data_IF_895882339992
#
_entry.id   IF_895882339992
#
_cell.length_a   1.000
_cell.length_b   1.000
_cell.length_c   1.000
_cell.angle_alpha   90.00
_cell.angle_beta   90.00
_cell.angle_gamma   90.00
#
_symmetry.space_group_name_H-M   'P 1'
#
loop_
_entity.id
_entity.type
_entity.pdbx_description
1 polymer ?
#
# COMPACT_ATOMS: atom_id res chain seq x y z
N UNK A 1 10.42 40.59 34.89
CA UNK A 1 11.67 40.11 34.02
C UNK A 1 12.06 38.28 33.62
N UNK A 2 11.75 37.63 34.93
CA UNK A 2 12.19 36.49 34.81
C UNK A 2 11.43 35.73 34.16
N UNK A 3 9.78 35.73 33.61
CA UNK A 3 8.84 35.14 33.01
C UNK A 3 9.25 35.14 31.50
N UNK A 4 9.76 36.30 30.58
CA UNK A 4 10.14 36.66 29.58
C UNK A 4 11.39 36.00 29.01
N UNK A 5 12.43 35.87 30.18
CA UNK A 5 13.31 34.93 29.89
C UNK A 5 13.29 33.44 29.39
N UNK A 6 12.50 32.68 30.40
CA UNK A 6 12.03 31.82 30.29
C UNK A 6 10.85 31.12 28.68
N UNK A 7 10.76 31.72 28.34
CA UNK A 7 9.63 31.92 27.18
C UNK A 7 10.59 32.17 25.89
N UNK A 8 11.55 32.54 25.74
CA UNK A 8 12.77 32.95 24.64
C UNK A 8 13.68 31.37 24.73
N UNK A 9 14.28 31.12 26.15
CA UNK A 9 15.02 29.99 25.72
C UNK A 9 13.86 28.81 25.73
N UNK A 10 12.48 28.68 25.77
CA UNK A 10 12.06 27.39 24.97
C UNK A 10 11.92 27.49 23.40
N UNK A 11 11.70 28.33 22.96
CA UNK A 11 11.75 28.62 21.48
C UNK A 11 13.23 28.06 20.40
N UNK A 12 14.17 27.72 21.33
CA UNK A 12 15.89 27.21 20.99
C UNK A 12 16.07 25.84 20.90
N UNK A 13 14.76 25.28 21.50
CA UNK A 13 15.29 23.66 21.53
C UNK A 13 14.83 23.11 20.37
N UNK A 14 14.74 23.61 18.74
CA UNK A 14 14.24 22.22 17.94
C UNK A 14 14.93 20.94 18.57
N UNK A 15 14.03 19.86 18.64
CA UNK A 15 14.89 18.38 19.54
C UNK A 15 14.81 17.51 18.11
N UNK A 16 13.98 18.20 16.91
CA UNK A 16 14.35 17.71 15.59
C UNK A 16 14.98 18.47 14.57
N UNK A 17 15.92 18.05 13.34
CA UNK A 17 16.71 18.32 12.81
C UNK A 17 15.09 18.88 11.44
N UNK A 18 15.05 20.24 11.32
CA UNK A 18 14.09 20.11 10.12
C UNK A 18 14.21 19.27 9.03
N UNK A 19 13.45 18.61 8.29
CA UNK A 19 13.55 17.69 7.18
C UNK A 19 13.89 18.44 6.44
N UNK A 20 14.98 18.51 5.48
CA UNK A 20 15.21 19.00 4.26
C UNK A 20 14.09 18.00 3.06
N UNK A 21 13.57 18.63 2.71
CA UNK A 21 13.22 18.22 1.34
C UNK A 21 13.25 18.32 0.16
N UNK A 22 13.35 16.69 -0.25
CA UNK A 22 14.28 17.06 -1.34
C UNK A 22 13.74 18.63 -2.31
N UNK A 23 14.86 18.15 -3.52
CA UNK A 23 14.73 19.08 -4.82
C UNK A 23 13.89 18.40 -5.82
N UNK A 24 12.33 18.96 -5.78
CA UNK A 24 11.08 18.23 -6.53
C UNK A 24 11.72 18.19 -7.73
N UNK A 25 11.95 19.46 -8.27
CA UNK A 25 12.44 19.58 -9.77
C UNK A 25 13.65 18.69 -10.43
N UNK A 26 14.17 17.95 -9.82
CA UNK A 26 15.07 16.49 -10.02
C UNK A 26 14.35 15.38 -9.81
N UNK A 27 12.86 15.59 -9.48
CA UNK A 27 12.39 13.78 -9.50
C UNK A 27 10.96 13.61 -10.94
N UNK A 28 11.47 12.54 -11.42
CA UNK A 28 11.05 11.96 -11.98
C UNK A 28 8.88 12.07 -12.29
N UNK A 29 8.49 12.44 -13.15
CA UNK A 29 6.95 12.47 -13.18
C UNK A 29 6.75 10.70 -13.58
N UNK A 30 5.33 10.15 -12.67
CA UNK A 30 4.55 9.35 -13.02
C UNK A 30 3.62 9.21 -13.66
N UNK A 31 3.31 8.27 -14.43
CA UNK A 31 2.21 8.05 -15.18
C UNK A 31 0.79 7.49 -14.98
N UNK A 32 -0.13 7.59 -14.95
CA UNK A 32 -1.22 6.93 -14.98
C UNK A 32 -1.25 5.61 -15.66
N UNK A 33 -1.79 4.84 -15.53
CA UNK A 33 -2.04 3.89 -16.56
C UNK A 33 -3.03 3.20 -16.04
N UNK A 34 -3.89 2.37 -17.52
CA UNK A 34 -5.01 1.78 -17.21
C UNK A 34 -5.27 0.83 -17.05
N UNK A 35 -5.74 -0.04 -16.49
CA UNK A 35 -5.59 -1.29 -16.92
C UNK A 35 -6.85 -1.85 -17.48
N UNK A 36 -7.37 -3.26 -18.14
CA UNK A 36 -8.35 -4.68 -18.35
C UNK A 36 -8.25 -5.73 -18.04
N UNK A 37 -7.74 -6.02 -17.06
CA UNK A 37 -7.52 -7.90 -16.46
C UNK A 37 -8.76 -8.70 -17.04
N UNK A 38 -9.99 -8.32 -17.09
CA UNK A 38 -10.72 -9.08 -17.57
C UNK A 38 -11.02 -10.03 -17.07
N UNK A 39 -11.52 -10.22 -15.57
CA UNK A 39 -10.95 -11.24 -14.45
C UNK A 39 -12.39 -12.16 -14.93
N UNK A 40 -11.76 -13.86 -14.78
CA UNK A 40 -12.69 -14.42 -14.77
C UNK A 40 -12.58 -15.29 -13.58
N UNK A 41 -13.84 -16.07 -13.01
CA UNK A 41 -13.67 -16.69 -11.95
C UNK A 41 -13.30 -18.20 -12.00
N UNK A 42 -13.54 -18.93 -13.18
CA UNK A 42 -13.20 -20.19 -13.77
C UNK A 42 -11.78 -20.15 -13.51
N UNK A 43 -11.18 -19.39 -13.63
CA UNK A 43 -9.10 -19.76 -13.81
C UNK A 43 -8.96 -19.13 -12.30
N UNK A 44 -9.54 -19.07 -11.16
CA UNK A 44 -9.34 -18.74 -9.63
C UNK A 44 -8.31 -19.35 -8.98
N UNK A 45 -7.44 -18.95 -8.38
CA UNK A 45 -6.40 -19.84 -8.06
C UNK A 45 -6.59 -19.15 -6.22
N UNK A 46 -6.97 -19.84 -5.26
CA UNK A 46 -7.15 -19.08 -4.33
C UNK A 46 -6.08 -19.33 -2.89
N UNK A 47 -5.31 -19.87 -3.67
CA UNK A 47 -3.61 -20.50 -2.86
C UNK A 47 -2.56 -19.62 -3.85
N UNK A 48 -2.78 -18.73 -4.70
CA UNK A 48 -1.40 -17.91 -5.69
C UNK A 48 -0.52 -17.82 -4.46
N UNK A 49 -0.63 -17.03 -3.43
CA UNK A 49 0.69 -17.11 -2.81
C UNK A 49 1.69 -17.78 -2.30
N UNK A 50 2.80 -17.89 -2.84
CA UNK A 50 3.30 -19.47 -2.28
C UNK A 50 2.62 -20.99 -2.17
N UNK A 51 1.62 -21.21 -2.95
CA UNK A 51 0.64 -22.01 -3.03
C UNK A 51 0.23 -22.15 -1.38
N UNK A 52 -0.52 -21.43 -0.44
CA UNK A 52 -0.71 -21.36 0.59
C UNK A 52 -2.28 -20.83 1.20
N UNK A 53 -2.86 -21.72 1.76
CA UNK A 53 -4.55 -21.33 1.66
C UNK A 53 -4.57 -19.70 2.56
N UNK A 54 -4.11 -20.08 4.00
CA UNK A 54 -3.83 -19.09 4.85
C UNK A 54 -3.17 -17.92 4.29
N UNK A 55 -2.17 -17.78 3.80
CA UNK A 55 -1.23 -16.74 3.49
C UNK A 55 -1.97 -16.02 1.93
N UNK A 56 -2.48 -16.86 0.99
CA UNK A 56 -3.00 -16.26 0.13
C UNK A 56 -4.72 -15.29 0.91
N UNK A 57 -5.04 -15.82 1.73
CA UNK A 57 -6.22 -15.26 1.83
C UNK A 57 -5.76 -13.74 2.65
N UNK A 58 -4.73 -13.60 3.60
CA UNK A 58 -4.43 -12.26 3.57
C UNK A 58 -3.96 -11.34 2.60
N UNK A 59 -3.68 -11.50 1.84
CA UNK A 59 -3.83 -10.86 0.04
C UNK A 59 -5.33 -10.82 -0.60
N UNK A 60 -5.79 -11.55 -0.31
CA UNK A 60 -7.60 -11.73 -0.27
C UNK A 60 -8.37 -10.27 0.73
N UNK A 61 -8.02 -10.63 2.29
CA UNK A 61 -8.71 -9.72 2.83
C UNK A 61 -7.66 -8.28 2.50
N UNK A 62 -6.53 -8.26 2.40
CA UNK A 62 -5.80 -6.98 2.11
C UNK A 62 -6.53 -6.53 0.48
N UNK A 63 -7.09 -6.83 -0.09
CA UNK A 63 -7.71 -6.47 -2.25
C UNK A 63 -8.93 -5.92 -1.27
N UNK A 64 -9.90 -6.14 -0.53
CA UNK A 64 -10.82 -5.76 -0.01
C UNK A 64 -10.82 -4.65 1.20
N UNK A 65 -9.82 -4.58 1.61
CA UNK A 65 -9.62 -3.69 2.58
C UNK A 65 -8.79 -2.09 1.57
N UNK A 66 -7.92 -2.71 0.65
CA UNK A 66 -7.56 -1.72 0.03
C UNK A 66 -8.73 -0.88 -0.75
N UNK A 67 -9.71 -1.28 -0.98
CA UNK A 67 -10.79 -0.69 -1.97
C UNK A 67 -10.51 0.59 -0.89
N UNK A 68 -11.22 0.51 0.47
CA UNK A 68 -11.03 1.21 1.41
C UNK A 68 -10.46 2.39 1.97
N UNK A 69 -8.83 1.73 2.23
CA UNK A 69 -7.80 2.35 2.06
C UNK A 69 -7.40 3.70 1.24
N UNK A 70 -7.61 3.08 0.03
CA UNK A 70 -7.21 4.17 -1.79
C UNK A 70 -8.39 4.97 -1.67
N UNK A 71 -9.68 4.76 -1.09
CA UNK A 71 -10.51 5.98 -1.10
C UNK A 71 -10.22 6.82 -0.13
N UNK A 72 -9.82 6.55 1.21
CA UNK A 72 -8.82 7.46 2.25
C UNK A 72 -8.09 8.22 1.42
N UNK A 73 -7.14 7.40 1.20
CA UNK A 73 -6.03 8.20 0.50
C UNK A 73 -6.38 8.82 -0.60
N UNK A 74 -6.89 8.81 -1.81
CA UNK A 74 -7.64 9.73 -2.97
C UNK A 74 -8.75 11.16 -2.03
N UNK A 75 -8.87 11.02 -0.93
CA UNK A 75 -9.60 12.05 -0.69
C UNK A 75 -8.88 12.66 0.52
N UNK A 76 -7.91 12.40 1.05
CA UNK A 76 -7.06 12.91 1.55
C UNK A 76 -5.47 13.72 0.71
N UNK A 77 -5.34 13.12 -0.02
CA UNK A 77 -4.72 13.12 -0.75
C UNK A 77 -5.43 14.54 -2.26
N UNK A 78 -6.55 14.41 -2.33
CA UNK A 78 -7.24 15.82 -3.14
C UNK A 78 -7.75 17.01 -2.27
N UNK A 79 -7.72 16.58 -0.89
CA UNK A 79 -7.84 17.92 0.03
C UNK A 79 -6.15 18.62 0.54
N UNK A 80 -5.44 17.55 0.38
CA UNK A 80 -4.14 18.47 0.95
C UNK A 80 -2.98 19.06 -0.48
N UNK A 81 -3.44 18.07 -1.88
CA UNK A 81 -2.83 19.00 -3.01
C UNK A 81 -3.29 20.45 -2.97
N UNK A 82 -4.19 20.95 -2.81
CA UNK A 82 -4.66 22.17 -2.99
C UNK A 82 -3.59 23.22 -1.98
N UNK A 83 -3.14 22.65 -1.66
CA UNK A 83 -2.19 23.56 -0.14
C UNK A 83 -0.61 23.20 -0.69
N UNK A 84 -0.43 22.39 -1.66
CA UNK A 84 0.81 22.30 -2.42
C UNK A 84 1.23 23.16 -2.81
N UNK A 85 2.12 23.90 -3.00
CA UNK A 85 2.78 25.07 -4.04
C UNK A 85 3.98 24.65 -4.83
N UNK A 86 4.36 23.49 -4.29
CA UNK A 86 5.55 23.00 -5.70
C UNK A 86 4.80 22.35 -7.06
N UNK A 87 4.98 22.93 -7.96
CA UNK A 87 4.09 22.82 -8.92
C UNK A 87 4.47 20.90 -9.36
N UNK A 88 5.65 20.41 -9.23
CA UNK A 88 6.12 18.91 -9.42
C UNK A 88 5.44 18.11 -8.53
N UNK A 89 5.58 18.69 -7.22
CA UNK A 89 5.05 17.55 -6.31
C UNK A 89 3.41 17.94 -6.10
N UNK A 90 2.73 18.72 -6.65
CA UNK A 90 1.68 18.80 -6.90
C UNK A 90 0.95 18.48 -8.02
N UNK A 91 1.95 18.18 -8.76
CA UNK A 91 2.16 16.74 -10.15
C UNK A 91 1.82 15.71 -10.09
N UNK A 92 2.94 15.53 -9.06
CA UNK A 92 2.88 13.82 -8.51
C UNK A 92 1.59 13.54 -7.65
N UNK A 93 1.30 14.09 -6.78
CA UNK A 93 0.20 14.30 -5.67
C UNK A 93 -0.88 13.68 -7.11
N UNK A 94 -1.10 14.48 -8.29
CA UNK A 94 -2.29 14.53 -9.00
C UNK A 94 -2.34 13.16 -9.89
N UNK A 95 -0.86 12.53 -9.58
CA UNK A 95 -1.11 11.04 -10.58
C UNK A 95 -1.16 9.90 -9.60
N UNK A 96 -0.40 9.83 -8.46
CA UNK A 96 -0.90 9.22 -7.24
C UNK A 96 -2.50 9.35 -7.14
N UNK A 97 -3.01 10.46 -7.11
CA UNK A 97 -4.72 10.27 -6.55
C UNK A 97 -5.13 9.38 -8.19
N UNK A 98 -4.82 9.43 -9.45
CA UNK A 98 -4.90 9.29 -10.43
C UNK A 98 -4.93 7.14 -10.30
N UNK A 99 -3.68 6.95 -9.96
CA UNK A 99 -3.40 5.65 -10.00
C UNK A 99 -3.73 4.89 -8.83
N UNK A 100 -4.25 5.46 -7.89
CA UNK A 100 -5.31 4.85 -6.47
C UNK A 100 -6.67 4.78 -7.23
N UNK A 101 -6.90 5.98 -7.80
CA UNK A 101 -8.27 5.44 -8.26
C UNK A 101 -8.33 4.31 -9.48
N UNK A 102 -7.66 3.63 -9.99
CA UNK A 102 -7.41 2.34 -10.85
C UNK A 102 -7.33 1.59 -9.98
N UNK A 103 -6.28 1.20 -8.83
CA UNK A 103 -6.37 0.36 -7.67
C UNK A 103 -7.44 -0.24 -7.22
N UNK A 104 -8.65 1.26 -6.96
CA UNK A 104 -9.29 0.74 -6.14
C UNK A 104 -10.60 -0.12 -7.21
N UNK A 105 -11.24 0.66 -8.09
CA UNK A 105 -11.66 0.26 -9.62
C UNK A 105 -11.38 -1.38 -9.65
N UNK A 106 -10.04 -1.47 -9.95
CA UNK A 106 -9.65 -2.94 -10.65
C UNK A 106 -9.78 -3.82 -9.14
N UNK A 107 -9.31 -3.31 -8.17
CA UNK A 107 -9.45 -4.36 -6.77
C UNK A 107 -11.13 -4.68 -6.74
N UNK A 108 -11.88 -3.62 -6.61
CA UNK A 108 -13.20 -3.73 -6.42
C UNK A 108 -13.70 -4.99 -7.72
N UNK A 109 -13.25 -4.89 -9.11
CA UNK A 109 -13.43 -6.31 -9.97
C UNK A 109 -12.49 -7.52 -9.47
N UNK A 110 -11.89 -7.51 -8.82
CA UNK A 110 -11.28 -8.99 -8.65
C UNK A 110 -12.29 -9.26 -7.40
N UNK A 111 -12.71 -8.11 -6.30
CA UNK A 111 -13.26 -8.29 -5.37
C UNK A 111 -14.92 -9.16 -5.37
N UNK A 112 -15.30 -8.67 -6.94
CA UNK A 112 -16.57 -9.33 -7.59
C UNK A 112 -15.83 -10.93 -7.67
N UNK A 113 -14.91 -11.27 -8.13
CA UNK A 113 -14.90 -11.86 -9.01
C UNK A 113 -14.37 -13.06 -7.78
N UNK A 114 -13.68 -12.62 -6.28
CA UNK A 114 -13.72 -13.15 -5.02
C UNK A 114 -15.43 -13.83 -4.71
N UNK A 115 -16.47 -12.74 -4.99
CA UNK A 115 -17.53 -13.09 -4.28
C UNK A 115 -18.27 -14.71 -4.76
N UNK A 116 -17.63 -15.18 -5.94
CA UNK A 116 -17.96 -16.63 -6.78
C UNK A 116 -17.18 -17.72 -6.64
N UNK A 117 -16.35 -17.22 -5.73
CA UNK A 117 -15.71 -18.22 -5.11
C UNK A 117 -15.82 -18.28 -3.23
N UNK A 118 -17.03 -18.07 -2.83
CA UNK A 118 -17.11 -17.96 -1.52
C UNK A 118 -17.02 -17.08 -0.69
N UNK A 119 -15.83 -16.12 -1.29
CA UNK A 119 -15.51 -15.28 -0.07
C UNK A 119 -16.07 -14.33 0.55
N UNK A 120 -16.01 -14.40 2.23
CA UNK A 120 -16.59 -13.47 2.82
C UNK A 120 -16.86 -12.11 2.07
N UNK A 121 -16.97 -11.49 1.24
CA UNK A 121 -16.71 -9.79 0.72
C UNK A 121 -17.31 -9.29 1.11
N UNK A 122 -18.61 -9.44 0.81
CA UNK A 122 -19.55 -8.70 1.54
C UNK A 122 -19.91 -8.42 3.19
N UNK A 123 -19.36 -9.25 3.78
CA UNK A 123 -19.66 -9.16 4.98
C UNK A 123 -18.23 -8.19 5.63
N UNK A 124 -16.85 -8.17 4.97
CA UNK A 124 -15.77 -7.74 4.89
C UNK A 124 -16.03 -6.03 4.53
N UNK A 125 -16.66 -5.99 3.67
CA UNK A 125 -17.02 -4.55 2.76
C UNK A 125 -18.08 -3.74 4.23
N UNK A 126 -19.35 -4.66 4.68
CA UNK A 126 -19.70 -3.99 5.68
C UNK A 126 -19.24 -3.47 6.74
N UNK A 127 -17.86 -4.29 7.14
CA UNK A 127 -16.84 -4.19 8.44
C UNK A 127 -16.17 -2.96 8.14
N UNK A 128 -15.46 -3.05 7.36
CA UNK A 128 -14.42 -1.86 6.55
C UNK A 128 -15.06 -0.85 6.41
N UNK A 129 -16.46 -0.57 5.61
CA UNK A 129 -17.66 0.87 5.91
C UNK A 129 -17.86 1.32 6.94
N UNK A 130 -17.93 0.61 7.66
CA UNK A 130 -18.40 0.86 9.68
C UNK A 130 -17.06 1.76 10.42
N UNK A 131 -15.77 0.89 9.79
CA UNK A 131 -14.32 1.47 10.53
C UNK A 131 -14.09 3.29 9.51
N UNK A 132 -14.36 2.88 8.70
CA UNK A 132 -13.96 4.06 7.65
C UNK A 132 -14.82 4.99 7.92
N UNK A 133 -16.37 5.14 7.83
CA UNK A 133 -17.82 5.97 8.22
C UNK A 133 -17.58 6.68 9.52
N UNK A 134 -16.98 5.83 10.56
CA UNK A 134 -17.49 5.72 11.76
C UNK A 134 -16.10 6.62 12.53
N UNK A 135 -14.88 5.86 11.97
CA UNK A 135 -13.87 6.56 12.28
C UNK A 135 -12.91 7.03 11.18
N UNK A 136 -11.93 6.37 10.83
CA UNK A 136 -11.10 7.14 9.63
C UNK A 136 -11.43 8.34 8.78
N UNK A 137 -12.49 8.39 8.71
CA UNK A 137 -13.00 9.35 7.69
C UNK A 137 -13.39 10.53 8.65
N UNK A 138 -13.52 10.31 9.71
CA UNK A 138 -13.88 11.76 11.07
C UNK A 138 -12.69 12.10 11.19
N UNK A 139 -11.75 11.78 11.33
CA UNK A 139 -9.89 12.05 12.08
C UNK A 139 -9.97 13.40 10.70
N UNK A 140 -9.49 14.35 12.23
CA UNK A 140 -8.48 15.99 11.65
C UNK A 140 -8.13 15.21 10.14
N UNK A 141 -8.31 16.43 8.84
CA UNK A 141 -7.41 16.49 8.16
C UNK A 141 -5.85 16.22 8.59
N UNK A 142 -5.12 16.78 9.34
CA UNK A 142 -3.67 16.26 9.79
C UNK A 142 -3.47 14.92 10.42
N UNK A 143 -4.12 14.59 10.87
CA UNK A 143 -3.98 12.97 10.79
C UNK A 143 -4.42 11.94 9.76
N UNK A 144 -5.23 12.66 8.99
CA UNK A 144 -5.77 11.51 7.82
C UNK A 144 -4.67 11.49 7.27
N UNK A 145 -3.74 12.84 6.81
CA UNK A 145 -2.64 12.75 6.13
C UNK A 145 -1.44 12.38 6.44
N UNK A 146 -0.93 12.10 7.87
CA UNK A 146 -0.36 11.19 8.69
C UNK A 146 -0.42 9.50 8.55
N UNK A 147 -1.91 8.81 8.20
CA UNK A 147 -2.57 8.03 8.37
C UNK A 147 -2.39 7.50 7.23
N UNK A 148 -2.27 8.21 5.82
CA UNK A 148 -2.34 8.29 4.48
C UNK A 148 -0.43 7.87 4.13
N UNK A 149 0.10 8.59 4.84
CA UNK A 149 1.80 8.69 5.09
C UNK A 149 2.13 7.21 5.46
N UNK A 150 1.33 6.76 6.17
CA UNK A 150 1.62 5.50 7.20
C UNK A 150 1.44 4.36 6.33
N UNK A 151 0.24 4.29 5.50
CA UNK A 151 -0.31 3.42 4.71
C UNK A 151 0.69 2.84 3.16
N UNK A 152 0.67 4.30 2.77
CA UNK A 152 1.45 3.74 1.53
C UNK A 152 3.61 3.42 2.19
N UNK A 153 4.08 3.98 3.24
CA UNK A 153 4.67 3.83 3.43
C UNK A 153 4.54 1.96 3.76
N UNK A 154 3.39 1.07 4.10
CA UNK A 154 3.86 -0.04 4.38
C UNK A 154 3.37 -0.82 2.81
N UNK A 155 2.61 -0.23 2.19
CA UNK A 155 2.21 -1.07 0.59
C UNK A 155 3.91 -0.34 0.19
N UNK A 156 4.04 0.51 -0.28
CA UNK A 156 6.04 0.59 -0.30
C UNK A 156 6.81 -0.84 -0.30
N UNK A 157 6.91 -1.10 0.98
CA UNK A 157 7.52 -1.93 1.77
C UNK A 157 7.38 -3.65 1.41
N UNK A 158 5.93 -3.32 1.04
CA UNK A 158 5.17 -4.91 0.41
C UNK A 158 5.66 -5.23 -1.00
N UNK A 159 5.55 -3.40 -1.53
CA UNK A 159 5.97 -4.13 -3.04
C UNK A 159 7.81 -4.10 -3.38
N UNK A 160 8.42 -3.70 -2.64
CA UNK A 160 9.93 -3.61 -2.84
C UNK A 160 9.90 -5.60 -2.26
N UNK A 161 9.71 -5.66 -1.04
CA UNK A 161 9.85 -7.21 -0.76
C UNK A 161 9.75 -7.75 -1.84
N UNK A 162 8.00 -7.71 -2.57
CA UNK A 162 7.52 -8.27 -4.04
C UNK A 162 8.68 -8.51 -5.03
N UNK A 163 8.98 -7.28 -5.54
CA UNK A 163 9.99 -6.97 -6.27
C UNK A 163 11.36 -7.57 -6.16
N UNK A 164 12.00 -8.07 -4.82
CA UNK A 164 13.08 -8.79 -4.33
C UNK A 164 12.43 -10.32 -4.19
N UNK A 165 11.38 -10.81 -4.01
CA UNK A 165 10.93 -12.37 -4.44
C UNK A 165 9.89 -12.64 -5.39
N UNK A 166 10.27 -12.37 -6.43
CA UNK A 166 9.53 -12.96 -7.80
C UNK A 166 9.14 -14.03 -7.70
N UNK A 167 9.89 -15.15 -7.00
CA UNK A 167 9.14 -16.36 -6.54
C UNK A 167 7.82 -16.35 -5.66
N UNK A 168 7.43 -15.61 -5.24
CA UNK A 168 6.53 -15.40 -4.73
C UNK A 168 5.17 -15.97 -5.26
N UNK A 169 5.10 -15.44 -6.64
CA UNK A 169 4.19 -15.58 -7.54
C UNK A 169 4.18 -16.79 -8.53
N UNK A 170 5.29 -17.57 -8.44
CA UNK A 170 5.82 -18.59 -9.12
C UNK A 170 4.79 -20.12 -9.33
N UNK A 171 4.15 -20.02 -8.33
CA UNK A 171 3.21 -21.10 -8.28
C UNK A 171 2.02 -20.91 -8.85
N UNK A 172 1.71 -19.77 -9.43
CA UNK A 172 0.56 -19.06 -10.37
C UNK A 172 0.96 -19.10 -11.51
N UNK A 173 1.08 -20.37 -11.92
CA UNK A 173 0.79 -21.48 -13.41
C UNK A 173 -0.30 -21.25 -14.24
N UNK A 174 -1.32 -21.10 -13.79
CA UNK A 174 -2.99 -21.47 -14.13
C UNK A 174 -3.74 -20.27 -13.73
N UNK A 175 -3.11 -19.05 -13.50
CA UNK A 175 -3.87 -17.70 -13.24
C UNK A 175 -3.15 -16.26 -13.24
N UNK A 176 -2.76 -16.04 -14.46
CA UNK A 176 -2.29 -15.12 -15.30
C UNK A 176 -2.75 -13.62 -14.32
N UNK A 177 -3.86 -14.00 -14.65
CA UNK A 177 -4.28 -12.33 -14.28
C UNK A 177 -4.45 -12.12 -12.62
N UNK A 178 -4.66 -12.73 -11.72
CA UNK A 178 -4.12 -12.71 -10.24
C UNK A 178 -2.26 -12.08 -9.98
N UNK A 179 -1.48 -13.03 -10.45
CA UNK A 179 -0.15 -12.10 -10.75
C UNK A 179 -0.06 -10.94 -11.32
N UNK A 180 -1.08 -11.06 -12.53
CA UNK A 180 -0.76 -9.35 -13.52
C UNK A 180 -1.31 -8.14 -12.47
N UNK A 181 -2.46 -8.57 -11.78
CA UNK A 181 -3.21 -7.50 -11.05
C UNK A 181 -1.93 -7.00 -9.14
N UNK A 182 -1.50 -8.05 -8.98
CA UNK A 182 -0.73 -7.56 -7.95
C UNK A 182 0.69 -7.40 -8.47
N UNK A 183 1.73 -7.59 -9.04
CA UNK A 183 2.60 -7.27 -9.79
C UNK A 183 2.70 -6.06 -10.36
N UNK A 184 1.29 -5.73 -10.91
CA UNK A 184 0.63 -4.39 -10.91
C UNK A 184 0.99 -2.89 -10.11
N UNK A 185 -0.36 -3.61 -9.22
CA UNK A 185 -0.34 -2.91 -7.73
C UNK A 185 1.09 -2.87 -7.52
N UNK A 186 1.59 -3.65 -7.06
CA UNK A 186 2.97 -3.20 -6.28
C UNK A 186 3.89 -2.32 -7.08
N UNK A 187 3.83 -2.83 -8.51
CA UNK A 187 4.70 -1.90 -9.39
C UNK A 187 4.56 0.30 -9.22
N UNK A 188 3.13 0.18 -8.82
CA UNK A 188 2.73 1.92 -8.92
C UNK A 188 2.82 1.91 -7.28
N UNK A 189 3.04 1.48 -6.13
CA UNK A 189 2.82 0.97 -5.03
C UNK A 189 4.47 1.96 -4.68
N UNK A 190 5.00 1.11 -5.35
CA UNK A 190 7.03 1.96 -5.80
C UNK A 190 7.33 3.16 -5.97
N UNK A 191 5.81 3.27 -7.16
CA UNK A 191 6.33 4.93 -7.78
C UNK A 191 5.56 5.68 -6.46
N UNK A 192 4.33 5.54 -5.53
CA UNK A 192 3.86 6.04 -4.74
C UNK A 192 5.00 6.46 -3.37
N UNK A 193 5.78 5.76 -3.06
CA UNK A 193 6.55 5.74 -1.90
C UNK A 193 7.20 6.62 -1.23
N UNK A 194 7.64 7.86 -1.79
CA UNK A 194 7.63 9.25 -1.40
C UNK A 194 6.90 9.82 -1.69
N UNK A 195 6.09 10.15 -2.57
CA UNK A 195 4.74 11.19 -2.24
C UNK A 195 3.98 11.61 -0.79
N UNK A 196 3.29 10.83 -0.37
CA UNK A 196 2.45 11.02 0.44
C UNK A 196 3.23 11.56 2.40
N UNK A 197 4.83 10.76 1.90
CA UNK A 197 5.51 11.39 3.05
C UNK A 197 5.97 12.99 2.57
N UNK A 198 6.32 12.97 1.13
CA UNK A 198 6.83 14.59 1.38
C UNK A 198 5.79 15.28 1.37
N UNK A 199 4.30 15.10 0.88
CA UNK A 199 3.31 16.31 1.54
C UNK A 199 2.91 16.30 2.99
N UNK A 200 3.09 15.03 4.00
CA UNK A 200 2.89 15.40 4.94
C UNK A 200 3.98 16.16 5.48
N UNK A 201 5.44 15.55 5.28
CA UNK A 201 6.36 16.55 5.71
C UNK A 201 6.61 18.11 5.65
N UNK A 202 5.90 18.40 4.00
CA UNK A 202 5.68 20.04 3.85
C UNK A 202 4.62 20.07 4.28
N UNK A 203 3.43 19.62 4.96
CA UNK A 203 2.19 20.46 5.19
C UNK A 203 2.47 20.59 6.65
N UNK A 204 2.88 19.61 7.29
CA UNK A 204 2.66 19.23 8.93
C UNK A 204 3.58 18.85 9.42
N UNK A 205 4.61 17.84 9.28
CA UNK A 205 5.74 17.69 9.96
C UNK A 205 5.84 17.14 11.31
N UNK A 206 5.07 16.87 11.86
CA UNK A 206 5.19 16.50 13.76
C UNK A 206 5.25 15.29 13.57
N UNK A 207 6.67 15.05 13.61
CA UNK A 207 6.83 13.28 14.20
C UNK A 207 5.76 13.01 15.38
N UNK A 208 4.92 13.09 16.30
CA UNK A 208 3.99 12.81 17.05
C UNK A 208 3.14 12.28 16.56
N UNK A 209 2.17 12.93 15.63
CA UNK A 209 1.52 12.86 14.92
C UNK A 209 1.68 11.89 13.89
N UNK A 210 3.00 12.54 13.39
CA UNK A 210 3.41 11.24 11.91
C UNK A 210 3.45 9.59 12.73
N UNK A 211 4.05 9.53 13.72
CA UNK A 211 3.49 8.43 14.49
C UNK A 211 2.33 7.54 14.91
N UNK A 212 1.29 8.91 15.38
CA UNK A 212 0.16 8.44 15.27
C UNK A 212 -0.34 8.08 14.30
N UNK A 213 -0.57 8.50 12.83
CA UNK A 213 -0.51 7.74 11.51
C UNK A 213 -0.03 6.64 11.71
N UNK A 214 1.21 6.41 11.73
CA UNK A 214 2.19 5.00 11.58
C UNK A 214 0.85 3.99 12.53
N UNK A 215 0.87 4.31 13.75
CA UNK A 215 0.17 3.62 14.69
C UNK A 215 -1.14 2.77 14.17
N UNK A 216 -1.52 3.74 13.80
CA UNK A 216 -2.94 3.33 12.65
C UNK A 216 -2.99 2.44 11.56
N UNK A 217 -2.57 2.69 10.77
CA UNK A 217 -2.16 2.14 9.84
C UNK A 217 -1.13 0.82 10.06
N UNK A 218 -0.48 0.60 11.16
CA UNK A 218 0.25 -0.52 11.63
C UNK A 218 -0.98 -1.41 12.31
N UNK A 219 -1.93 -0.82 13.10
CA UNK A 219 -2.59 -1.23 13.61
C UNK A 219 -3.27 -2.51 12.76
N UNK A 220 -4.25 -1.18 11.49
CA UNK A 220 -5.10 -1.81 10.72
C UNK A 220 -4.15 -2.98 9.55
N UNK A 221 -3.24 -2.76 9.07
CA UNK A 221 -2.62 -3.45 8.24
C UNK A 221 -1.85 -4.98 8.48
N UNK A 222 -1.82 -4.25 9.75
CA UNK A 222 -0.93 -5.77 10.58
C UNK A 222 -1.55 -6.51 11.71
N UNK A 223 -2.24 -6.27 11.81
CA UNK A 223 -3.59 -6.18 12.96
C UNK A 223 -4.96 -6.63 12.24
N UNK A 224 -6.07 -6.06 11.61
CA UNK A 224 -7.07 -5.77 11.20
C UNK A 224 -7.04 -6.87 10.06
N UNK A 225 -6.12 -6.62 9.02
CA UNK A 225 -6.36 -7.36 7.91
C UNK A 225 -5.73 -8.47 8.22
N UNK A 226 -4.62 -9.04 8.19
CA UNK A 226 -4.41 -10.15 9.14
C UNK A 226 -5.14 -11.15 9.64
N UNK A 227 -5.79 -9.93 10.86
CA UNK A 227 -6.87 -11.14 11.11
C UNK A 227 -8.06 -11.08 10.78
N UNK A 228 -8.77 -10.39 9.53
CA UNK A 228 -9.50 -10.67 8.53
C UNK A 228 -9.11 -12.10 7.86
N UNK A 229 -7.60 -11.87 6.89
CA UNK A 229 -7.29 -12.91 6.21
C UNK A 229 -7.13 -14.44 7.01
N UNK A 230 -6.89 -14.65 8.36
CA UNK A 230 -7.07 -15.61 9.23
C UNK A 230 -8.18 -16.31 9.13
N UNK A 231 -9.26 -15.43 9.55
CA UNK A 231 -10.81 -15.61 9.30
C UNK A 231 -11.75 -16.12 8.21
N UNK A 232 -10.91 -15.40 7.08
CA UNK A 232 -11.77 -16.08 5.73
C UNK A 232 -11.32 -17.68 5.35
N UNK A 233 -10.46 -18.32 5.86
CA UNK A 233 -10.81 -19.85 5.53
C UNK A 233 -11.49 -20.78 6.79
N UNK A 234 -11.79 -20.40 7.37
CA UNK A 234 -12.79 -20.85 8.38
C UNK A 234 -14.31 -20.67 8.45
N UNK A 235 -14.41 -19.57 7.89
CA UNK A 235 -15.47 -18.90 6.83
C UNK A 235 -16.26 -19.28 5.95
N UNK A 236 -15.19 -19.66 4.93
CA UNK A 236 -15.42 -20.46 3.60
C UNK A 236 -15.52 -22.18 3.99
N UNK A 237 -14.40 -22.39 5.19
CA UNK A 237 -15.04 -24.20 4.84
C UNK A 237 -14.40 -24.11 6.37
N UNK A 238 -15.86 -24.05 7.34
CA UNK A 238 -15.50 -24.26 9.08
C UNK A 238 -14.90 -25.79 9.51
N UNK A 239 -14.72 -26.87 8.62
CA UNK A 239 -13.87 -28.21 8.84
C UNK A 239 -12.62 -27.62 8.69
N UNK A 240 -12.05 -26.68 8.13
CA UNK A 240 -10.54 -25.94 8.72
C UNK A 240 -10.33 -26.35 10.12
N UNK A 241 -11.33 -25.57 10.86
CA UNK A 241 -11.04 -25.77 12.49
C UNK A 241 -10.33 -26.85 12.73
N UNK A 242 -10.66 -28.14 12.48
CA UNK A 242 -10.38 -29.44 12.81
C UNK A 242 -9.44 -30.44 11.80
N UNK A 243 -9.03 -29.59 10.45
CA UNK A 243 -8.34 -30.02 9.44
C UNK A 243 -7.10 -30.17 9.60
N UNK A 244 -6.27 -31.40 9.80
CA UNK A 244 -4.64 -31.57 9.92
C UNK A 244 -4.24 -31.02 8.40
N UNK A 245 -4.49 -30.97 7.38
CA UNK A 245 -3.84 -30.95 6.26
C UNK A 245 -3.85 -29.06 6.15
N UNK A 246 -5.20 -28.48 6.76
CA UNK A 246 -5.27 -27.14 6.66
C UNK A 246 -4.05 -26.48 7.83
N UNK A 247 -4.23 -26.92 9.56
CA UNK A 247 -2.94 -26.58 9.65
C UNK A 247 -1.59 -26.17 9.28
N UNK A 248 -1.01 -27.81 8.53
CA UNK A 248 -0.23 -28.09 7.88
C UNK A 248 0.09 -26.40 7.05
N UNK A 249 -0.84 -26.31 6.33
CA UNK A 249 -0.49 -25.31 5.61
C UNK A 249 -0.92 -23.50 6.30
N UNK A 250 -1.32 -23.28 7.26
CA UNK A 250 -1.39 -22.49 7.84
C UNK A 250 -0.20 -22.20 9.20
N UNK A 251 0.70 -23.54 9.63
CA UNK A 251 2.21 -23.19 9.51
C UNK A 251 3.14 -22.93 8.81
N UNK A 252 2.84 -23.51 7.59
CA UNK A 252 3.91 -23.20 6.04
C UNK A 252 3.35 -21.52 6.24
N UNK A 253 2.04 -21.42 6.50
CA UNK A 253 2.02 -19.75 5.96
C UNK A 253 2.57 -18.97 6.77
N UNK A 254 2.45 -19.08 8.13
CA UNK A 254 3.21 -18.57 9.29
C UNK A 254 4.43 -18.29 8.53
N UNK A 255 5.41 -19.16 8.28
CA UNK A 255 6.69 -19.17 7.75
C UNK A 255 6.84 -18.16 6.65
N UNK A 256 6.18 -18.30 5.45
CA UNK A 256 5.82 -17.18 4.15
C UNK A 256 5.70 -15.67 5.09
N UNK A 257 4.75 -15.96 6.26
CA UNK A 257 4.49 -14.10 6.26
C UNK A 257 5.42 -13.50 7.55
N UNK A 258 6.28 -14.77 8.50
CA UNK A 258 6.64 -13.89 9.26
C UNK A 258 8.46 -14.58 10.05
N UNK A 259 9.20 -15.26 8.54
CA UNK A 259 10.12 -15.84 8.66
C UNK A 259 11.04 -14.16 8.31
N UNK A 260 11.88 -14.51 9.20
CA UNK A 260 13.03 -13.58 9.42
C UNK A 260 13.54 -13.21 7.87
N UNK A 261 13.74 -14.21 7.36
CA UNK A 261 14.83 -14.67 6.91
C UNK A 261 13.86 -13.98 4.86
N UNK A 262 12.95 -14.62 4.77
CA UNK A 262 12.12 -14.56 3.35
C UNK A 262 11.10 -14.60 3.57
N UNK A 263 10.14 -14.74 4.55
CA UNK A 263 9.01 -14.16 4.98
C UNK A 263 8.21 -12.73 4.87
N UNK A 264 7.04 -12.53 4.50
CA UNK A 264 6.80 -10.62 4.17
C UNK A 264 7.21 -10.02 4.93
N UNK A 265 6.55 -10.16 6.23
CA UNK A 265 6.73 -8.95 7.68
C UNK A 265 8.09 -9.71 8.34
N UNK A 266 8.38 -10.92 8.39
CA UNK A 266 9.14 -11.23 9.27
C UNK A 266 10.92 -10.56 8.65
N UNK A 267 10.84 -10.73 7.23
CA UNK A 267 11.94 -9.92 6.57
C UNK A 267 11.99 -8.41 6.12
N UNK A 268 11.30 -7.91 6.44
CA UNK A 268 10.66 -6.58 5.82
C UNK A 268 10.39 -5.54 7.03
N UNK A 269 10.71 -6.00 8.66
CA UNK A 269 10.36 -5.77 9.35
C UNK A 269 11.30 -4.00 10.25
N UNK A 270 12.44 -4.85 9.85
CA UNK A 270 12.89 -3.31 9.98
C UNK A 270 12.99 -2.41 9.35
N UNK A 271 12.59 -2.26 7.58
CA UNK A 271 12.62 -1.75 7.24
C UNK A 271 10.68 -0.42 7.30
N UNK A 272 10.06 -1.64 7.97
CA UNK A 272 9.05 -0.90 8.42
C UNK A 272 9.05 -0.11 9.25
N UNK A 273 9.69 -0.70 10.67
CA UNK A 273 10.41 0.24 11.44
C UNK A 273 11.34 1.47 11.32
N UNK A 274 11.92 1.43 10.77
CA UNK A 274 12.91 2.79 10.14
C UNK A 274 11.80 3.83 9.66
N UNK A 275 10.57 3.79 9.20
CA UNK A 275 9.60 5.23 9.83
C UNK A 275 9.84 5.62 11.01
N UNK A 276 9.84 4.97 11.68
CA UNK A 276 10.05 5.61 13.26
C UNK A 276 11.31 6.16 13.77
N UNK A 277 12.61 6.15 12.76
CA UNK A 277 13.52 7.52 12.93
C UNK A 277 13.46 8.77 12.66
N UNK A 278 13.93 9.52 13.45
CA UNK A 278 13.02 10.87 13.35
C UNK A 278 13.70 11.37 11.99
N UNK A 279 15.25 10.75 11.47
CA UNK A 279 15.94 11.70 10.21
C UNK A 279 15.54 10.54 9.46
N UNK A 280 14.33 9.70 9.04
CA UNK A 280 13.70 8.40 8.11
C UNK A 280 13.32 9.70 6.92
N UNK A 281 13.83 9.28 5.73
CA UNK A 281 13.03 9.68 4.65
C UNK A 281 12.87 8.19 3.51
N UNK A 282 11.87 7.88 2.85
CA UNK A 282 11.36 6.78 2.55
C UNK A 282 12.10 6.41 1.16
N UNK A 283 13.52 7.34 0.78
CA UNK A 283 14.40 7.59 0.10
C UNK A 283 15.78 6.97 0.65
N UNK A 284 15.96 6.60 1.77
CA UNK A 284 16.80 5.86 2.80
C UNK A 284 17.03 4.18 1.92
N UNK A 285 15.79 3.63 1.39
CA UNK A 285 15.63 2.61 0.80
C UNK A 285 15.65 2.59 -0.89
N UNK A 286 16.74 3.07 -1.87
CA UNK A 286 16.73 3.26 -2.87
C UNK A 286 16.20 2.32 -3.89
N UNK A 287 15.06 2.35 -4.49
CA UNK A 287 14.60 1.18 -5.52
C UNK A 287 14.11 1.78 -6.99
N UNK A 288 15.21 2.44 -7.35
CA UNK A 288 15.67 3.21 -8.63
C UNK A 288 15.37 1.98 -9.45
N UNK A 289 16.71 0.96 -9.71
CA UNK A 289 17.03 0.27 -10.59
C UNK A 289 15.89 -0.94 -10.35
N UNK A 290 15.27 -1.36 -9.25
CA UNK A 290 14.30 -2.40 -8.97
C UNK A 290 13.08 -2.01 -9.70
N UNK A 291 12.77 -0.63 -9.67
CA UNK A 291 11.90 -0.11 -10.36
C UNK A 291 11.79 -0.33 -12.25
N UNK A 292 12.89 0.08 -12.48
CA UNK A 292 13.27 0.15 -14.04
C UNK A 292 13.22 -0.84 -14.49
N UNK A 293 13.62 -1.57 -13.70
CA UNK A 293 13.62 -3.37 -14.68
C UNK A 293 12.36 -3.72 -14.74
N UNK A 294 11.34 -3.63 -13.34
CA UNK A 294 10.05 -4.14 -13.10
C UNK A 294 9.17 -3.16 -14.53
N UNK A 295 9.40 -1.94 -14.58
CA UNK A 295 9.05 -1.26 -15.96
C UNK A 295 9.20 -2.02 -16.74
N UNK A 296 10.58 -2.39 -17.03
CA UNK A 296 10.61 -3.49 -18.44
C UNK A 296 10.09 -4.46 -18.24
N UNK A 297 10.51 -5.24 -17.48
CA UNK A 297 9.95 -6.94 -17.62
C UNK A 297 8.14 -6.55 -17.53
N UNK A 298 7.61 -6.44 -16.90
CA UNK A 298 6.41 -5.96 -16.91
C UNK A 298 5.24 -5.05 -17.80
N UNK A 299 6.20 -4.10 -18.30
CA UNK A 299 5.22 -2.91 -19.55
C UNK A 299 5.33 -3.45 -20.68
N UNK A 300 6.83 -3.77 -21.29
CA UNK A 300 7.05 -4.04 -22.17
C UNK A 300 5.87 -4.61 -23.20
N UNK A 301 5.58 -4.22 -24.46
CA UNK A 301 4.27 -4.40 -25.20
C UNK A 301 4.74 -6.01 -25.87
N UNK A 302 5.57 -6.16 -26.40
CA UNK A 302 5.66 -7.42 -26.84
C UNK A 302 6.20 -8.66 -25.92
N UNK A 303 6.56 -8.49 -24.75
CA UNK A 303 7.05 -9.59 -23.72
C UNK A 303 6.80 -9.44 -22.47
N UNK A 304 6.09 -8.13 -22.09
CA UNK A 304 5.60 -8.29 -21.00
C UNK A 304 4.21 -8.81 -20.25
N UNK A 305 4.08 -8.99 -18.91
CA UNK A 305 3.20 -9.15 -18.42
C UNK A 305 1.94 -8.53 -18.51
N UNK A 306 1.98 -7.10 -18.09
CA UNK A 306 0.84 -6.40 -18.11
C UNK A 306 0.78 -6.18 -19.15
N UNK A 307 2.00 -5.64 -20.56
CA UNK A 307 1.68 -5.03 -21.87
C UNK A 307 0.28 -5.31 -22.13
N UNK A 308 -0.37 -6.23 -22.58
CA UNK A 308 -1.59 -7.19 -22.74
C UNK A 308 -2.80 -6.75 -22.37
N UNK A 309 -2.62 -6.12 -20.98
CA UNK A 309 -3.71 -5.90 -20.59
C UNK A 309 -3.64 -4.18 -20.54
N UNK A 310 -2.24 -3.66 -20.46
CA UNK A 310 -2.68 -1.80 -20.56
C UNK A 310 -3.20 -1.33 -21.91
N UNK A 311 -4.57 -0.76 -21.54
CA UNK A 311 -5.14 -0.22 -22.31
C UNK A 311 -4.94 1.66 -23.03
N UNK A 312 -4.39 2.41 -21.59
CA UNK A 312 -3.72 3.61 -21.86
C UNK A 312 -3.38 4.37 -20.48
N UNK A 313 -1.80 4.94 -21.13
CA UNK A 313 -0.78 5.31 -20.14
C UNK A 313 -0.70 6.76 -20.37
N UNK A 314 -0.51 7.73 -19.47
CA UNK A 314 -0.21 9.18 -19.69
C UNK A 314 0.20 9.62 -18.43
N UNK A 315 1.04 10.90 -18.98
CA UNK A 315 1.41 11.74 -17.76
C UNK A 315 0.57 12.79 -17.45
N UNK A 316 0.04 13.43 -15.99
CA UNK A 316 -0.90 14.53 -15.57
C UNK A 316 0.14 15.94 -15.84
N UNK A 317 -0.69 16.46 -16.60
CA UNK A 317 0.40 17.79 -17.03
C UNK A 317 0.66 18.83 -15.91
N UNK A 318 2.34 19.18 -15.74
CA UNK A 318 2.44 20.37 -14.63
C UNK A 318 1.92 21.41 -14.99
N UNK A 319 0.79 21.91 -13.86
CA UNK A 319 0.08 23.37 -13.52
C UNK A 319 0.88 24.21 -13.14
N UNK A 320 0.37 25.02 -12.90
CA UNK A 320 0.98 26.58 -12.18
C UNK A 320 0.37 26.62 -10.80
N UNK A 321 0.59 26.45 -9.94
CA UNK A 321 0.74 26.84 -8.72
C UNK A 321 -0.66 27.48 -7.88
#
# INVERSE_FOLDING_TARGET
MVATAVRKSLKKLKFYREIQLPDFASKEPIPIRHFDFKFDATALNTRFFRNTELASAYFEALSIFLTFGEDLVIETARYHRDFVQDPILKQRVTALIGQEAIHSKIHNEWNETLKKHDFPVEFYRFLAKNVFDYGFLKFPQPLKLSLMAGIEHFTAVIAEYAMKHEYIFDEIIDDEKTKALWQWHMLEESEHKDIAYDVYQLLNGSYALRMAGFALASFTIIGLVSLGGFLIPFLRKPTNMISPSFWKDAFYSAKVILSPKDGLYGSTLSHLLDYMRPDFHPNDHDTSEYLAYYKDKLLNQDTGLLGRYLTKEFFPPVRAA
#
